data_IF_041359340376
#
_entry.id   IF_041359340376
#
_cell.length_a   1.000
_cell.length_b   1.000
_cell.length_c   1.000
_cell.angle_alpha   90.00
_cell.angle_beta   90.00
_cell.angle_gamma   90.00
#
_symmetry.space_group_name_H-M   'P 1'
#
loop_
_entity.id
_entity.type
_entity.pdbx_description
1 polymer ?
#
# COMPACT_ATOMS: atom_id res chain seq x y z
N UNK A 1 -1.78 10.47 18.01
CA UNK A 1 -2.51 9.75 17.53
C UNK A 1 -2.06 8.42 17.49
N UNK A 2 -3.08 7.69 17.43
CA UNK A 2 -3.01 6.14 17.51
C UNK A 2 -1.64 5.53 17.15
N UNK A 3 -1.13 4.85 17.90
CA UNK A 3 -0.04 3.81 17.85
C UNK A 3 -0.43 2.97 17.47
N UNK A 4 -0.27 1.92 16.21
CA UNK A 4 -0.67 1.30 15.28
C UNK A 4 0.75 -0.17 16.14
N UNK A 5 0.49 -0.90 16.39
CA UNK A 5 1.27 -2.07 16.42
C UNK A 5 1.01 -3.97 16.21
N UNK A 6 1.76 -4.46 16.27
CA UNK A 6 1.63 -5.92 15.81
C UNK A 6 0.38 -5.75 14.68
N UNK A 7 -0.31 -6.52 14.84
CA UNK A 7 -1.61 -6.72 13.89
C UNK A 7 -2.42 -5.96 13.29
N UNK A 8 -2.53 -4.86 13.84
CA UNK A 8 -2.94 -3.17 13.87
C UNK A 8 -2.11 -2.44 12.39
N UNK A 9 -0.75 -2.33 13.10
CA UNK A 9 0.14 -2.17 11.86
C UNK A 9 0.41 -2.69 10.82
N UNK A 10 0.11 -4.45 10.78
CA UNK A 10 -0.07 -5.17 9.74
C UNK A 10 -0.71 -4.78 8.90
N UNK A 11 -2.10 -4.46 9.21
CA UNK A 11 -3.37 -4.29 8.89
C UNK A 11 -3.25 -2.95 7.76
N UNK A 12 -2.61 -1.73 8.45
CA UNK A 12 -2.49 -0.71 7.90
C UNK A 12 -1.29 -0.63 6.72
N UNK A 13 -0.42 -0.90 7.13
CA UNK A 13 0.51 -2.03 5.72
C UNK A 13 -0.07 -2.22 4.50
N UNK A 14 -0.54 -3.35 4.98
CA UNK A 14 -1.68 -4.04 4.17
C UNK A 14 -2.64 -3.16 2.83
N UNK A 15 -3.54 -2.39 3.77
CA UNK A 15 -4.21 -1.12 3.23
C UNK A 15 -3.57 -0.63 2.41
N UNK A 16 -2.39 0.41 3.06
CA UNK A 16 -1.87 1.30 2.43
C UNK A 16 -1.38 0.70 0.69
N UNK A 17 -0.67 -0.26 1.00
CA UNK A 17 -0.22 -0.89 -0.15
C UNK A 17 -1.15 -1.35 -1.46
N UNK A 18 -2.47 -1.32 -0.85
CA UNK A 18 -3.58 -1.45 -2.00
C UNK A 18 -4.17 -0.63 -2.39
N UNK A 19 -4.13 0.44 -1.80
CA UNK A 19 -4.81 2.03 -2.06
C UNK A 19 -3.10 2.45 -2.98
N UNK A 20 -1.90 2.01 -2.79
CA UNK A 20 -1.10 2.76 -3.42
C UNK A 20 -1.50 2.12 -5.06
N UNK A 21 -1.40 0.75 -5.04
CA UNK A 21 -1.21 0.12 -6.35
C UNK A 21 -3.03 0.45 -7.27
N UNK A 22 -4.15 0.52 -5.91
CA UNK A 22 -5.19 0.91 -7.01
C UNK A 22 -5.23 2.15 -7.38
N UNK A 23 -4.76 3.01 -6.84
CA UNK A 23 -4.95 4.79 -7.49
C UNK A 23 -3.68 4.91 -8.85
N UNK A 24 -2.61 4.30 -7.92
CA UNK A 24 -1.63 3.87 -9.75
C UNK A 24 -2.11 3.14 -10.92
N UNK A 25 -2.83 2.03 -11.14
CA UNK A 25 -3.55 1.58 -11.75
C UNK A 25 -4.94 2.34 -12.17
N UNK A 26 -5.45 3.25 -11.78
CA UNK A 26 -6.21 3.97 -12.12
C UNK A 26 -6.24 5.42 -13.03
N UNK A 27 -5.57 4.84 -14.44
CA UNK A 27 -4.95 6.43 -14.63
C UNK A 27 -6.74 7.32 -15.42
N UNK A 28 -6.21 8.43 -14.83
CA UNK A 28 -7.67 9.25 -15.53
C UNK A 28 -7.55 10.52 -15.05
N UNK A 29 -8.58 11.52 -14.86
CA UNK A 29 -8.73 12.37 -14.53
C UNK A 29 -8.98 12.47 -13.08
N UNK A 30 -9.56 11.46 -12.67
CA UNK A 30 -10.07 11.34 -11.15
C UNK A 30 -8.49 10.41 -10.59
N UNK A 31 -7.21 10.34 -10.99
CA UNK A 31 -6.40 9.58 -10.68
C UNK A 31 -5.70 10.36 -9.30
N UNK A 32 -6.34 10.18 -7.98
CA UNK A 32 -5.68 11.19 -6.88
C UNK A 32 -4.12 10.59 -6.47
N UNK A 33 -3.44 11.40 -7.63
CA UNK A 33 -1.89 11.43 -7.09
C UNK A 33 -1.45 11.84 -6.11
N UNK A 34 -1.86 12.65 -5.48
CA UNK A 34 -2.00 13.34 -4.03
C UNK A 34 -1.84 12.19 -2.97
N UNK A 35 -2.76 11.92 -3.00
CA UNK A 35 -3.30 10.83 -1.79
C UNK A 35 -2.41 9.67 -2.25
N UNK A 36 -2.12 9.17 -3.22
CA UNK A 36 -1.16 8.08 -3.48
C UNK A 36 0.22 8.21 -3.26
N UNK A 37 0.84 9.02 -3.46
CA UNK A 37 1.98 9.81 -2.90
C UNK A 37 2.27 9.74 -1.24
N UNK A 38 0.81 10.50 -0.88
CA UNK A 38 0.83 10.44 0.62
C UNK A 38 0.98 9.26 1.63
N UNK A 39 -0.01 8.54 0.46
CA UNK A 39 0.49 6.99 1.48
C UNK A 39 0.95 6.21 1.13
N UNK A 40 2.01 6.62 -0.01
CA UNK A 40 3.07 5.69 -0.46
C UNK A 40 4.29 6.25 0.56
N UNK A 41 4.36 7.36 0.83
CA UNK A 41 5.64 8.10 2.02
C UNK A 41 5.20 7.22 3.06
N UNK A 42 4.16 7.21 3.71
CA UNK A 42 3.53 6.35 5.02
C UNK A 42 4.09 5.29 4.95
N UNK A 43 3.61 4.50 4.09
CA UNK A 43 4.04 3.28 3.82
C UNK A 43 5.76 2.79 3.73
N UNK A 44 6.52 3.78 3.19
CA UNK A 44 7.52 4.05 3.44
C UNK A 44 8.68 3.90 4.57
N UNK A 45 7.61 4.83 5.13
CA UNK A 45 7.67 5.26 6.91
C UNK A 45 7.88 4.22 7.68
N UNK A 46 6.76 3.37 7.41
CA UNK A 46 6.44 2.48 8.35
C UNK A 46 6.85 0.87 8.11
N UNK A 47 7.28 0.56 6.98
CA UNK A 47 7.59 -0.68 6.12
C UNK A 47 9.36 -0.78 7.13
N UNK A 48 9.68 -1.99 7.09
CA UNK A 48 10.91 -2.36 8.31
C UNK A 48 12.30 -2.29 7.27
N UNK A 49 11.88 -2.99 5.51
CA UNK A 49 13.00 -3.26 4.88
C UNK A 49 11.83 -3.90 3.48
N UNK A 50 13.29 -4.09 2.48
CA UNK A 50 12.50 -4.28 1.21
C UNK A 50 11.89 -5.56 1.11
N UNK A 51 11.99 -6.77 1.62
CA UNK A 51 11.24 -8.02 1.77
C UNK A 51 10.23 -7.92 2.45
N UNK A 52 9.75 -7.17 3.37
CA UNK A 52 8.32 -6.79 3.96
C UNK A 52 7.53 -5.46 2.66
N UNK A 53 8.46 -4.97 2.31
CA UNK A 53 7.71 -4.49 0.86
C UNK A 53 7.30 -5.41 -0.57
N UNK A 54 8.17 -6.09 -0.53
CA UNK A 54 7.82 -7.70 -1.39
C UNK A 54 6.84 -8.06 -1.24
N UNK A 55 6.45 -8.26 0.04
CA UNK A 55 5.17 -9.34 0.59
C UNK A 55 3.80 -8.42 0.61
N UNK A 56 4.06 -7.33 0.89
CA UNK A 56 3.03 -6.29 0.78
C UNK A 56 2.41 -5.65 -0.88
N UNK A 57 3.10 -5.82 -1.45
CA UNK A 57 3.24 -5.35 -2.68
C UNK A 57 2.68 -6.38 -3.54
N UNK A 58 3.26 -7.96 -3.33
CA UNK A 58 2.44 -8.99 -3.69
C UNK A 58 1.38 -9.38 -3.46
N UNK A 59 0.78 -8.91 -2.06
CA UNK A 59 -0.53 -9.08 -1.38
C UNK A 59 -1.54 -8.05 -1.87
N UNK A 60 -0.66 -6.88 -2.47
CA UNK A 60 -2.11 -5.55 -2.76
C UNK A 60 -2.25 -6.35 -4.71
N UNK A 61 -0.92 -6.66 -5.11
CA UNK A 61 -1.38 -7.35 -6.59
C UNK A 61 -2.40 -8.13 -6.59
N UNK A 62 -2.52 -9.10 -5.84
CA UNK A 62 -3.38 -9.99 -5.48
C UNK A 62 -4.73 -9.34 -4.99
N UNK A 63 -4.94 -8.61 -4.52
CA UNK A 63 -6.15 -7.73 -4.05
C UNK A 63 -6.47 -6.92 -5.51
N UNK A 64 -6.19 -6.08 -6.32
CA UNK A 64 -6.29 -4.78 -7.23
C UNK A 64 -6.26 -5.87 -8.35
N UNK A 65 -6.17 -6.92 -8.74
CA UNK A 65 -5.52 -7.86 -10.19
C UNK A 65 -6.00 -8.78 -10.28
N UNK A 66 -5.93 -9.75 -8.96
CA UNK A 66 -6.51 -10.79 -8.76
C UNK A 66 -5.27 -11.63 -9.41
N UNK A 67 -4.23 -11.00 -9.57
CA UNK A 67 -3.13 -12.09 -10.12
C UNK A 67 -2.26 -12.24 -9.17
N UNK A 68 -1.29 -13.32 -9.28
CA UNK A 68 -0.40 -13.76 -7.95
C UNK A 68 1.24 -13.63 -8.09
N UNK A 69 1.41 -13.56 -9.63
CA UNK A 69 2.99 -13.56 -10.34
C UNK A 69 3.29 -12.10 -10.70
#
# INVERSE_FOLDING_TARGET
MAEFTGRELHLVKKALAIAVLAIERQPGPFQSASDQADMKVLLDELIENDVELAHYARAARIAVTGESD
#
